data_IF_650206825308
#
_entry.id   IF_650206825308
#
_cell.length_a   1.000
_cell.length_b   1.000
_cell.length_c   1.000
_cell.angle_alpha   90.00
_cell.angle_beta   90.00
_cell.angle_gamma   90.00
#
_symmetry.space_group_name_H-M   'P 1'
#
loop_
_entity.id
_entity.type
_entity.pdbx_description
1 polymer ?
#
# COMPACT_ATOMS: atom_id res chain seq x y z
N UNK A 1 50.79 14.45 0.19
CA UNK A 1 50.78 13.78 -1.15
C UNK A 1 49.02 12.72 -1.06
N UNK A 2 48.31 13.58 -1.00
CA UNK A 2 47.59 14.02 -1.88
C UNK A 2 47.24 12.90 -3.43
N UNK A 3 46.07 12.35 -3.68
CA UNK A 3 45.76 11.82 -4.66
C UNK A 3 45.49 10.08 -4.19
N UNK A 4 44.42 9.34 -3.89
CA UNK A 4 43.31 9.47 -4.34
C UNK A 4 41.83 9.24 -4.02
N UNK A 5 41.39 11.01 -4.08
CA UNK A 5 39.58 10.31 -4.30
C UNK A 5 38.80 10.62 -5.79
N UNK A 6 38.56 9.60 -6.17
CA UNK A 6 37.69 9.48 -7.49
C UNK A 6 37.13 7.89 -7.46
N UNK A 7 35.93 7.50 -6.60
CA UNK A 7 35.40 7.03 -6.51
C UNK A 7 33.50 7.40 -6.09
N UNK A 8 33.07 8.79 -6.96
CA UNK A 8 31.97 8.97 -6.91
C UNK A 8 30.82 8.35 -7.13
N UNK A 9 29.52 8.52 -6.55
CA UNK A 9 28.26 7.86 -6.98
C UNK A 9 28.18 6.57 -7.23
N UNK A 10 27.44 5.83 -6.78
CA UNK A 10 25.78 4.83 -7.18
C UNK A 10 25.34 4.54 -5.41
N UNK A 11 24.23 5.03 -5.21
CA UNK A 11 23.10 4.91 -4.63
C UNK A 11 23.46 3.84 -3.66
N UNK A 12 23.64 4.81 -2.39
CA UNK A 12 22.92 4.59 -0.93
C UNK A 12 20.95 4.48 -1.22
N UNK A 13 20.55 3.32 -1.18
CA UNK A 13 19.35 3.23 -0.93
C UNK A 13 18.58 1.61 -1.25
N UNK A 14 19.53 1.25 -0.25
CA UNK A 14 19.01 -0.42 -0.01
C UNK A 14 18.82 -0.20 1.54
N UNK A 15 17.49 0.24 1.94
CA UNK A 15 17.09 -0.08 3.08
C UNK A 15 15.37 0.21 3.54
N UNK A 16 14.79 -0.62 3.04
CA UNK A 16 13.99 -1.52 4.24
C UNK A 16 13.00 -3.01 3.26
N UNK A 17 13.87 -3.35 3.56
CA UNK A 17 13.25 -5.07 3.03
C UNK A 17 13.44 -5.84 4.26
N UNK A 18 12.47 -6.26 5.19
CA UNK A 18 12.90 -7.69 6.25
C UNK A 18 11.86 -7.07 6.86
N UNK A 19 10.58 -6.77 6.81
CA UNK A 19 9.15 -7.13 7.55
C UNK A 19 8.07 -7.31 7.21
N UNK A 20 8.28 -7.69 5.77
CA UNK A 20 7.17 -8.56 5.67
C UNK A 20 7.24 -9.97 5.50
N UNK A 21 8.11 -10.55 5.91
CA UNK A 21 8.72 -12.04 5.78
C UNK A 21 7.38 -13.07 6.76
N UNK A 22 6.76 -12.05 7.23
CA UNK A 22 6.21 -13.46 8.40
C UNK A 22 4.10 -13.31 8.32
N UNK A 23 4.05 -12.49 6.77
CA UNK A 23 2.59 -12.84 6.68
C UNK A 23 2.24 -13.18 5.40
N UNK A 24 2.80 -14.29 5.13
CA UNK A 24 2.20 -15.48 3.66
C UNK A 24 2.44 -15.08 2.88
N UNK A 25 2.41 -13.11 2.60
CA UNK A 25 2.11 -12.90 1.10
C UNK A 25 3.61 -11.90 0.99
N UNK A 26 4.59 -12.92 0.35
CA UNK A 26 5.81 -12.17 -0.19
C UNK A 26 5.84 -11.82 -1.11
N UNK A 27 5.53 -10.42 -0.91
CA UNK A 27 5.38 -9.66 -2.52
C UNK A 27 6.91 -9.42 -2.66
N UNK A 28 7.05 -10.48 -3.59
CA UNK A 28 8.83 -9.75 -3.87
C UNK A 28 9.18 -8.20 -4.20
N UNK A 29 10.02 -7.79 -3.49
CA UNK A 29 10.83 -6.59 -3.91
C UNK A 29 11.29 -6.24 -4.98
N UNK A 30 11.43 -6.89 -6.18
CA UNK A 30 12.68 -7.02 -7.44
C UNK A 30 11.69 -6.83 -8.20
N UNK A 31 10.43 -7.11 -8.63
CA UNK A 31 9.59 -6.07 -9.56
C UNK A 31 8.31 -5.48 -8.83
N UNK A 32 7.78 -4.52 -9.47
CA UNK A 32 6.24 -3.51 -9.15
C UNK A 32 5.51 -4.95 -8.97
N UNK A 33 4.88 -4.94 -7.98
CA UNK A 33 4.00 -6.25 -8.03
C UNK A 33 3.13 -5.45 -9.10
N UNK A 34 2.52 -6.30 -9.69
CA UNK A 34 1.70 -6.23 -11.00
C UNK A 34 0.38 -5.50 -10.45
N UNK A 35 -0.52 -4.48 -10.53
CA UNK A 35 -1.39 -3.97 -10.33
C UNK A 35 -2.85 -5.19 -10.10
N UNK A 36 -2.46 -6.13 -10.54
CA UNK A 36 -3.66 -7.05 -10.37
C UNK A 36 -3.49 -7.55 -8.89
N UNK A 37 -1.83 -7.97 -8.46
CA UNK A 37 -1.60 -8.70 -7.39
C UNK A 37 -1.66 -7.76 -5.93
N UNK A 38 -1.17 -6.46 -6.70
CA UNK A 38 -1.80 -5.11 -5.51
C UNK A 38 -3.19 -5.31 -5.40
N UNK A 39 -4.05 -5.22 -6.17
CA UNK A 39 -5.84 -5.65 -5.84
C UNK A 39 -6.27 -6.63 -5.21
N UNK A 40 -5.63 -7.78 -5.67
CA UNK A 40 -5.59 -8.81 -4.72
C UNK A 40 -4.88 -9.03 -3.74
N UNK A 41 -4.29 -8.31 -3.26
CA UNK A 41 -3.90 -8.46 -1.94
C UNK A 41 -4.45 -7.28 -1.13
N UNK A 42 -5.06 -6.34 -1.72
CA UNK A 42 -5.51 -5.17 -0.90
C UNK A 42 -7.31 -5.94 -0.53
N UNK A 43 -7.78 -6.82 -1.64
CA UNK A 43 -9.43 -6.77 -1.70
C UNK A 43 -9.74 -8.10 -2.06
N UNK A 44 -9.00 -8.92 -2.22
CA UNK A 44 -9.28 -10.39 -2.58
C UNK A 44 -9.79 -11.16 -1.02
N UNK A 45 -10.22 -12.57 -1.42
CA UNK A 45 -10.38 -13.43 -0.18
C UNK A 45 -9.77 -13.13 0.55
N UNK A 46 -9.71 -12.25 2.26
CA UNK A 46 -8.44 -12.39 3.41
C UNK A 46 -7.55 -11.71 3.02
N UNK A 47 -7.64 -10.87 2.14
CA UNK A 47 -6.43 -9.67 1.84
C UNK A 47 -6.88 -8.51 3.35
N UNK A 48 -5.89 -7.46 2.97
CA UNK A 48 -5.60 -6.13 3.89
C UNK A 48 -6.95 -5.72 4.04
N UNK A 49 -7.87 -5.40 3.46
CA UNK A 49 -9.26 -4.65 3.30
C UNK A 49 -9.93 -5.80 4.38
N UNK A 50 -10.20 -7.04 4.34
CA UNK A 50 -10.49 -8.09 4.88
C UNK A 50 -10.15 -7.73 6.51
N UNK A 51 -9.32 -8.62 6.49
CA UNK A 51 -7.90 -8.97 8.03
C UNK A 51 -8.04 -7.30 8.62
N UNK A 52 -8.35 -6.28 8.26
CA UNK A 52 -8.07 -4.96 9.06
C UNK A 52 -9.46 -5.09 9.51
N UNK A 53 -10.32 -5.47 8.51
CA UNK A 53 -12.08 -4.98 9.52
C UNK A 53 -12.34 -6.05 10.75
N UNK A 54 -11.22 -7.74 10.22
CA UNK A 54 -11.66 -8.57 11.57
C UNK A 54 -11.01 -8.12 12.51
N UNK A 55 -9.70 -7.46 12.25
CA UNK A 55 -8.96 -7.01 13.68
C UNK A 55 -9.92 -5.47 14.39
N UNK A 56 -10.37 -4.96 13.51
CA UNK A 56 -10.75 -3.78 14.56
C UNK A 56 -12.23 -4.63 15.26
N UNK A 57 -13.08 -5.24 13.98
CA UNK A 57 -14.18 -6.00 15.42
C UNK A 57 -13.43 -6.47 16.38
N UNK A 58 -12.88 -7.20 16.38
CA UNK A 58 -12.03 -7.61 17.37
C UNK A 58 -10.99 -6.82 18.83
N UNK A 59 -11.40 -5.48 18.07
CA UNK A 59 -10.97 -4.29 19.02
C UNK A 59 -9.14 -4.76 18.73
N UNK A 60 -8.26 -5.44 18.34
CA UNK A 60 -6.91 -5.54 18.21
C UNK A 60 -6.48 -4.45 17.13
N UNK A 61 -6.50 -3.35 17.75
CA UNK A 61 -6.06 -2.40 16.98
C UNK A 61 -4.55 -2.09 16.55
N UNK A 62 -3.73 -3.12 16.97
CA UNK A 62 -2.43 -3.38 17.10
C UNK A 62 -2.10 -4.24 15.24
N UNK A 63 -3.22 -5.16 15.23
CA UNK A 63 -2.87 -6.45 14.68
C UNK A 63 -3.35 -5.41 13.48
N UNK A 64 -4.49 -4.58 13.38
CA UNK A 64 -4.90 -3.50 12.78
C UNK A 64 -3.92 -2.90 11.91
N UNK A 65 -3.11 -2.03 12.95
CA UNK A 65 -1.38 -1.28 12.48
C UNK A 65 -0.88 -1.96 11.37
N UNK A 66 -0.75 -3.47 12.43
CA UNK A 66 0.58 -3.71 11.19
C UNK A 66 -0.31 -4.11 9.70
N UNK A 67 -1.34 -4.42 10.25
CA UNK A 67 -1.82 -4.83 8.57
C UNK A 67 -1.98 -3.38 7.72
N UNK A 68 -2.12 -2.91 8.05
CA UNK A 68 -2.35 -1.01 7.44
C UNK A 68 -0.99 -0.88 6.92
N UNK A 69 0.03 -0.91 7.77
CA UNK A 69 1.52 -0.49 7.47
C UNK A 69 1.84 -1.44 6.07
N UNK A 70 1.54 -2.79 6.32
CA UNK A 70 1.51 -3.64 5.19
C UNK A 70 0.74 -3.24 3.76
N UNK A 71 -0.09 -2.83 4.25
CA UNK A 71 -1.60 -2.51 2.93
C UNK A 71 -0.50 -0.71 2.50
N UNK A 72 -0.43 0.06 3.20
CA UNK A 72 0.84 1.24 2.41
C UNK A 72 1.73 0.72 1.68
N UNK A 73 2.35 -0.07 2.19
CA UNK A 73 3.53 -0.51 1.49
C UNK A 73 3.60 -0.91 0.33
N UNK A 74 2.49 -2.15 -0.21
CA UNK A 74 2.00 -2.67 -0.40
C UNK A 74 1.10 -1.92 -1.99
N UNK A 75 0.41 -0.79 -1.42
CA UNK A 75 -0.24 0.59 -2.39
C UNK A 75 0.95 1.41 -2.52
N UNK A 76 1.93 1.39 -2.69
CA UNK A 76 2.83 2.16 -3.05
C UNK A 76 3.35 1.75 -3.92
N UNK A 77 3.31 0.45 -4.12
CA UNK A 77 3.93 -0.32 -5.81
C UNK A 77 2.69 0.42 -6.32
N UNK A 78 1.52 0.47 -6.87
CA UNK A 78 1.04 0.86 -7.61
C UNK A 78 1.38 2.63 -8.45
N UNK A 79 1.70 3.40 -7.69
CA UNK A 79 2.27 4.47 -8.10
C UNK A 79 3.84 4.30 -9.15
N UNK A 80 3.77 3.03 -9.06
CA UNK A 80 5.34 2.50 -10.27
C UNK A 80 4.57 1.85 -11.48
N UNK A 81 3.42 1.69 -11.53
CA UNK A 81 2.84 0.48 -12.45
C UNK A 81 1.83 1.61 -13.56
N UNK A 82 2.00 1.56 -14.77
CA UNK A 82 1.00 2.42 -16.23
C UNK A 82 -0.35 1.76 -15.74
N UNK A 83 -1.64 2.77 -16.17
CA UNK A 83 -2.82 1.75 -16.26
C UNK A 83 -2.75 0.73 -17.42
N UNK A 84 -4.21 0.09 -17.69
CA UNK A 84 -4.03 -0.61 -18.68
C UNK A 84 -4.93 0.13 -19.88
N UNK A 85 -5.39 0.97 -19.29
CA UNK A 85 -6.08 1.44 -20.23
C UNK A 85 -5.99 3.17 -19.28
N UNK A 86 -7.12 4.12 -20.50
CA UNK A 86 -7.26 5.38 -20.11
C UNK A 86 -5.89 6.62 -19.64
N UNK A 87 -6.11 7.71 -19.19
CA UNK A 87 -5.48 8.19 -19.12
C UNK A 87 -4.16 8.25 -17.71
N UNK A 88 -2.78 8.49 -17.68
CA UNK A 88 -1.76 7.95 -17.02
C UNK A 88 -1.81 9.29 -15.63
N UNK A 89 -2.27 10.66 -15.95
CA UNK A 89 -2.65 11.54 -15.26
C UNK A 89 -3.43 10.96 -13.79
N UNK A 90 -4.20 10.85 -14.42
CA UNK A 90 -5.74 10.00 -13.73
C UNK A 90 -5.44 8.90 -13.00
N UNK A 91 -4.50 8.06 -13.60
CA UNK A 91 -3.92 7.10 -13.08
C UNK A 91 -3.53 7.27 -11.48
N UNK A 92 -2.40 8.38 -11.99
CA UNK A 92 -1.46 8.18 -10.54
C UNK A 92 -2.00 9.31 -10.04
N UNK A 93 -3.09 9.92 -9.94
CA UNK A 93 -3.85 10.86 -9.13
C UNK A 93 -4.58 9.71 -8.19
N UNK A 94 -5.33 9.15 -8.57
CA UNK A 94 -6.49 8.11 -8.01
C UNK A 94 -4.79 7.19 -7.49
N UNK A 95 -4.30 6.18 -7.82
CA UNK A 95 -2.95 5.85 -6.82
C UNK A 95 -3.00 6.73 -5.76
N UNK A 96 -2.22 7.77 -5.85
CA UNK A 96 -2.16 8.52 -4.62
C UNK A 96 -3.43 8.67 -3.66
N UNK A 97 -4.50 9.18 -3.94
CA UNK A 97 -5.41 9.31 -3.40
C UNK A 97 -5.76 8.00 -2.49
N UNK A 98 -5.69 6.63 -3.26
CA UNK A 98 -5.66 5.40 -2.64
C UNK A 98 -4.42 4.87 -1.38
N UNK A 99 -2.94 5.74 -1.84
CA UNK A 99 -2.30 5.77 -1.07
C UNK A 99 -2.33 6.38 0.02
N UNK A 100 -2.66 7.67 0.13
CA UNK A 100 -3.38 8.56 1.31
C UNK A 100 -4.73 7.60 2.25
N UNK A 101 -5.54 7.09 1.45
CA UNK A 101 -6.43 6.66 2.73
C UNK A 101 -5.97 5.54 3.04
N UNK A 102 -5.21 4.37 2.51
CA UNK A 102 -4.12 3.57 3.60
C UNK A 102 -3.93 4.25 4.32
N UNK A 103 -3.11 5.27 4.17
CA UNK A 103 -2.14 5.63 5.34
C UNK A 103 -2.87 6.61 6.24
N UNK A 104 -3.98 6.97 6.03
CA UNK A 104 -4.90 7.34 6.73
C UNK A 104 -5.89 6.62 8.10
N UNK A 105 -5.71 5.31 7.19
CA UNK A 105 -6.44 4.00 7.96
C UNK A 105 -4.90 3.81 8.83
N UNK A 106 -4.17 3.56 8.64
CA UNK A 106 -2.58 2.97 9.50
C UNK A 106 -2.46 4.42 10.84
N UNK A 107 -3.18 5.25 10.72
CA UNK A 107 -2.88 6.66 11.62
C UNK A 107 -3.87 6.74 12.17
N UNK A 108 -5.07 5.57 11.87
CA UNK A 108 -6.43 5.19 12.63
C UNK A 108 -5.75 4.35 13.72
N UNK A 109 -5.51 2.95 12.65
CA UNK A 109 -5.13 2.00 13.67
C UNK A 109 -4.20 2.31 14.78
N UNK A 110 -3.15 2.88 14.84
CA UNK A 110 -2.06 3.30 15.90
C UNK A 110 -2.83 4.07 16.65
N UNK A 111 -3.99 5.04 16.71
CA UNK A 111 -4.72 5.08 17.43
C UNK A 111 -5.84 4.74 18.40
N UNK A 112 -5.83 3.49 18.12
CA UNK A 112 -7.48 2.81 18.07
C UNK A 112 -8.69 3.56 17.68
N UNK A 113 -8.66 4.26 16.92
CA UNK A 113 -9.67 4.48 16.36
C UNK A 113 -10.39 4.18 15.41
N UNK A 114 -11.18 2.63 15.99
CA UNK A 114 -11.78 2.03 14.78
C UNK A 114 -12.99 2.52 13.76
N UNK A 115 -13.74 4.27 14.42
CA UNK A 115 -14.74 5.02 13.77
C UNK A 115 -13.58 5.55 12.27
N UNK A 116 -12.46 5.61 12.58
CA UNK A 116 -11.14 6.55 11.60
C UNK A 116 -11.18 5.12 10.86
N UNK A 117 -10.64 3.99 11.34
CA UNK A 117 -10.37 2.87 10.24
C UNK A 117 -11.70 2.66 9.52
N UNK A 118 -12.85 2.49 9.60
CA UNK A 118 -14.23 2.09 9.20
C UNK A 118 -14.36 3.49 8.07
N UNK A 119 -14.56 4.51 8.37
CA UNK A 119 -14.44 5.49 7.35
C UNK A 119 -13.40 5.52 6.07
N UNK A 120 -12.23 5.00 6.13
CA UNK A 120 -11.18 4.89 5.60
C UNK A 120 -11.25 3.50 4.46
N UNK A 121 -11.70 2.26 5.40
CA UNK A 121 -12.42 1.21 4.80
C UNK A 121 -13.47 2.06 3.62
N UNK A 122 -14.28 2.51 3.85
CA UNK A 122 -15.67 3.15 3.29
C UNK A 122 -15.07 4.07 2.09
N UNK A 123 -14.09 4.75 2.45
CA UNK A 123 -13.35 6.11 1.25
C UNK A 123 -12.63 5.29 -0.06
N UNK A 124 -12.10 4.30 0.61
CA UNK A 124 -11.22 3.19 -0.12
C UNK A 124 -12.49 2.45 -1.61
N UNK A 125 -13.50 1.95 -1.20
CA UNK A 125 -14.75 1.42 -1.52
C UNK A 125 -14.95 2.61 -2.83
N UNK A 126 -15.35 3.61 -2.57
CA UNK A 126 -15.97 4.78 -3.28
C UNK A 126 -14.72 5.00 -4.35
N UNK A 127 -13.77 4.96 -4.09
CA UNK A 127 -12.26 5.50 -4.97
C UNK A 127 -12.42 4.25 -6.48
N UNK A 128 -12.81 3.05 -5.79
CA UNK A 128 -12.55 2.03 -7.01
C UNK A 128 -13.57 2.19 -8.01
N UNK A 129 -14.73 2.72 -7.76
CA UNK A 129 -15.48 2.58 -8.50
C UNK A 129 -15.19 3.28 -9.74
N UNK A 130 -15.09 4.74 -9.66
CA UNK A 130 -14.41 5.34 -10.66
C UNK A 130 -13.08 5.11 -11.33
N UNK A 131 -12.02 4.63 -10.47
CA UNK A 131 -10.35 4.30 -10.77
C UNK A 131 -11.06 3.01 -11.99
N UNK A 132 -11.85 1.89 -11.41
CA UNK A 132 -12.12 0.71 -12.43
C UNK A 132 -13.23 1.35 -13.84
N UNK A 133 -14.13 1.86 -13.56
CA UNK A 133 -14.39 2.93 -14.78
C UNK A 133 -13.48 2.92 -16.01
N UNK A 134 -12.15 3.64 -15.75
CA UNK A 134 -11.16 4.19 -16.62
C UNK A 134 -9.97 3.86 -16.91
N UNK A 135 -9.73 2.55 -15.93
CA UNK A 135 -8.57 1.99 -15.95
C UNK A 135 -8.21 0.05 -15.95
N UNK A 136 -9.51 -0.60 -15.74
CA UNK A 136 -9.96 -1.92 -16.12
C UNK A 136 -10.69 -2.02 -17.71
#
# INVERSE_FOLDING_TARGET
MFRKLMQSSVFALMGVVGVLATYGWAISANKAASISDVMKASFGKGGFKAKITEAVKSKNYDEAAKLAKSWVACVENLLQNKPPKGDEGAWKERAEKFLKITRDILAAAEKGDGKGINAGIGAVGKLCGDCHKNHK
#
